data_IF_752375258423
#
_entry.id   IF_752375258423
#
_cell.length_a   1.000
_cell.length_b   1.000
_cell.length_c   1.000
_cell.angle_alpha   90.00
_cell.angle_beta   90.00
_cell.angle_gamma   90.00
#
_symmetry.space_group_name_H-M   'P 1'
#
loop_
_entity.id
_entity.type
_entity.pdbx_description
1 polymer ?
#
# COMPACT_ATOMS: atom_id res chain seq x y z
N UNK A 1 10.97 -11.42 8.76
CA UNK A 1 11.32 -11.51 7.09
C UNK A 1 10.31 -12.05 6.43
N UNK A 2 10.14 -13.59 7.00
CA UNK A 2 8.61 -14.05 5.95
C UNK A 2 7.89 -13.03 5.85
N UNK A 3 7.03 -12.72 7.44
CA UNK A 3 5.88 -11.45 7.17
C UNK A 3 6.07 -10.00 5.91
N UNK A 4 7.23 -9.77 5.59
CA UNK A 4 7.79 -8.62 4.77
C UNK A 4 7.44 -9.91 3.30
N UNK A 5 7.91 -10.68 3.12
CA UNK A 5 7.40 -11.75 1.94
C UNK A 5 5.87 -11.57 1.76
N UNK A 6 5.86 -12.12 2.75
CA UNK A 6 3.82 -12.33 2.72
C UNK A 6 3.19 -10.59 2.45
N UNK A 7 3.17 -9.85 2.80
CA UNK A 7 3.12 -8.62 3.04
C UNK A 7 3.36 -8.07 1.25
N UNK A 8 4.39 -8.50 0.58
CA UNK A 8 4.54 -7.76 -0.28
C UNK A 8 4.03 -8.53 -1.63
N UNK A 9 4.14 -9.52 -1.54
CA UNK A 9 3.18 -10.76 -2.24
C UNK A 9 1.72 -10.15 -2.37
N UNK A 10 0.85 -9.68 -0.81
CA UNK A 10 -0.69 -9.51 -0.84
C UNK A 10 -0.33 -8.49 -1.67
N UNK A 11 0.18 -7.48 -1.65
CA UNK A 11 0.73 -5.85 -2.24
C UNK A 11 0.65 -5.98 -3.66
N UNK A 12 1.29 -6.41 -4.13
CA UNK A 12 1.30 -7.42 -5.70
C UNK A 12 0.42 -7.63 -6.07
N UNK A 13 -0.31 -8.41 -5.49
CA UNK A 13 -1.73 -9.02 -5.60
C UNK A 13 -2.68 -8.11 -5.64
N UNK A 14 -2.61 -7.25 -5.20
CA UNK A 14 -3.92 -6.02 -4.52
C UNK A 14 -3.40 -4.82 -5.57
N UNK A 15 -1.96 -4.62 -6.38
CA UNK A 15 -1.94 -3.33 -7.19
C UNK A 15 -2.79 -3.95 -8.91
N UNK A 16 -2.39 -5.54 -8.61
CA UNK A 16 -2.82 -6.23 -9.66
C UNK A 16 -4.54 -5.95 -10.05
N UNK A 17 -4.65 -6.71 -9.31
CA UNK A 17 -6.45 -6.38 -8.95
C UNK A 17 -7.04 -5.02 -8.79
N UNK A 18 -6.97 -4.05 -8.56
CA UNK A 18 -7.03 -3.31 -8.23
C UNK A 18 -6.55 -2.00 -10.14
N UNK A 19 -5.74 -2.53 -10.94
CA UNK A 19 -5.73 -2.41 -12.01
C UNK A 19 -6.93 -3.49 -13.18
N UNK A 20 -7.04 -4.19 -12.38
CA UNK A 20 -7.91 -5.36 -13.24
C UNK A 20 -9.06 -4.65 -13.39
N UNK A 21 -9.85 -4.13 -12.21
CA UNK A 21 -10.82 -3.45 -11.41
C UNK A 21 -11.56 -2.35 -12.45
N UNK A 22 -10.46 -1.52 -13.49
CA UNK A 22 -10.62 -0.57 -14.24
C UNK A 22 -11.87 -1.10 -15.14
N UNK A 23 -11.45 -2.19 -15.51
CA UNK A 23 -12.41 -2.97 -17.19
C UNK A 23 -13.53 -3.15 -16.69
N UNK A 24 -13.98 -3.43 -15.21
CA UNK A 24 -15.29 -3.98 -14.94
C UNK A 24 -15.97 -2.55 -13.64
N UNK A 25 -15.51 -1.76 -13.50
CA UNK A 25 -16.20 -0.76 -12.65
C UNK A 25 -16.38 0.59 -13.58
N UNK A 26 -17.31 1.85 -12.81
CA UNK A 26 -17.75 2.50 -13.17
C UNK A 26 -16.58 4.00 -13.16
N UNK A 27 -15.66 3.32 -12.24
CA UNK A 27 -14.50 4.26 -11.84
C UNK A 27 -13.20 4.59 -12.59
N UNK A 28 -12.71 5.90 -12.86
CA UNK A 28 -12.21 6.81 -13.74
C UNK A 28 -10.69 5.66 -13.26
N UNK A 29 -10.13 5.25 -14.32
CA UNK A 29 -8.70 4.35 -14.29
C UNK A 29 -7.57 5.10 -13.45
N UNK A 30 -7.38 6.86 -13.26
CA UNK A 30 -6.26 6.85 -12.37
C UNK A 30 -6.60 6.80 -11.33
N UNK A 31 -7.37 6.88 -10.66
CA UNK A 31 -7.61 6.68 -8.78
C UNK A 31 -7.14 5.03 -8.77
N UNK A 32 -7.69 4.21 -9.46
CA UNK A 32 -7.32 3.19 -9.46
C UNK A 32 -5.47 2.63 -9.52
N UNK A 33 -4.98 3.32 -11.25
CA UNK A 33 -3.90 2.91 -11.36
C UNK A 33 -3.04 3.94 -10.03
N UNK A 34 -3.85 5.41 -9.57
CA UNK A 34 -2.48 5.55 -8.58
C UNK A 34 -2.39 5.05 -7.12
N UNK A 35 -3.85 3.91 -6.80
CA UNK A 35 -4.02 2.82 -5.50
C UNK A 35 -2.90 2.06 -5.59
N UNK A 36 -3.15 1.77 -6.99
CA UNK A 36 -2.36 0.49 -7.21
C UNK A 36 -0.29 0.52 -7.52
N UNK A 37 -0.81 1.88 -7.80
CA UNK A 37 1.07 2.00 -8.04
C UNK A 37 1.28 2.26 -6.60
N UNK A 38 0.47 2.84 -5.17
CA UNK A 38 1.08 2.79 -3.86
C UNK A 38 0.82 1.76 -3.69
N UNK A 39 -0.22 0.71 -3.97
CA UNK A 39 0.44 -1.02 -3.83
C UNK A 39 1.72 -1.33 -4.07
N UNK A 40 2.06 -1.11 -5.11
CA UNK A 40 3.45 -1.73 -5.95
C UNK A 40 4.45 -1.17 -4.69
N UNK A 41 4.21 0.14 -4.68
CA UNK A 41 5.75 0.62 -3.54
C UNK A 41 5.52 0.37 -2.51
N UNK A 42 4.25 -0.59 -1.49
CA UNK A 42 4.51 -0.92 -0.32
C UNK A 42 4.95 -2.53 -0.63
N UNK A 43 5.06 -2.98 -1.80
CA UNK A 43 5.31 -4.21 -2.00
C UNK A 43 6.76 -4.08 -2.12
N UNK A 44 7.61 -3.25 -2.98
CA UNK A 44 8.71 -3.01 -3.26
C UNK A 44 9.67 -2.79 -2.03
N UNK A 45 9.19 -1.84 -1.24
CA UNK A 45 9.65 -1.95 0.23
C UNK A 45 9.78 -2.83 0.83
N UNK A 46 8.27 -3.72 1.37
CA UNK A 46 8.63 -4.81 2.17
C UNK A 46 9.18 -6.22 1.25
N UNK A 47 9.70 -5.95 -0.03
CA UNK A 47 10.54 -6.88 -0.66
C UNK A 47 11.90 -6.71 -0.01
N UNK A 48 12.34 -5.33 -0.40
CA UNK A 48 13.56 -5.11 -0.01
C UNK A 48 13.84 -5.36 1.58
N UNK A 49 13.18 -4.74 2.52
CA UNK A 49 13.25 -5.53 3.82
C UNK A 49 13.56 -7.17 3.88
N UNK A 50 12.76 -7.64 3.13
CA UNK A 50 12.73 -9.17 3.39
C UNK A 50 13.50 -9.85 2.75
N UNK A 51 14.57 -9.58 1.65
CA UNK A 51 15.75 -9.62 0.75
C UNK A 51 16.67 -9.06 1.24
N UNK A 52 17.01 -7.90 0.80
CA UNK A 52 18.38 -6.93 0.56
C UNK A 52 18.57 -6.95 1.99
N UNK A 53 17.58 -6.40 3.04
CA UNK A 53 18.38 -6.15 4.52
C UNK A 53 18.80 -7.80 5.17
N UNK A 54 17.65 -8.47 4.97
CA UNK A 54 18.22 -9.58 5.24
C UNK A 54 19.55 -10.27 4.85
N UNK A 55 19.85 -10.11 3.81
CA UNK A 55 21.07 -10.70 3.26
C UNK A 55 22.26 -9.52 3.18
N UNK A 56 22.29 -7.99 3.75
CA UNK A 56 22.74 -7.56 4.47
C UNK A 56 23.14 -7.47 6.29
N UNK A 57 22.31 -8.11 6.67
CA UNK A 57 22.49 -8.59 7.92
C UNK A 57 22.92 -9.83 8.34
N UNK A 58 23.38 -10.38 7.47
CA UNK A 58 24.16 -12.16 7.13
C UNK A 58 25.63 -11.54 6.45
N UNK A 59 25.27 -10.99 6.02
CA UNK A 59 26.90 -10.41 5.71
C UNK A 59 27.89 -8.87 6.19
N UNK A 60 27.17 -8.56 7.25
CA UNK A 60 28.05 -7.37 7.45
C UNK A 60 28.24 -7.28 9.12
N UNK A 61 28.97 -7.11 9.57
CA UNK A 61 29.16 -6.75 11.23
C UNK A 61 27.91 -5.86 11.79
N UNK A 62 27.64 -6.24 12.96
CA UNK A 62 26.46 -5.42 13.79
C UNK A 62 26.45 -3.97 13.91
N UNK A 63 27.67 -3.61 14.02
CA UNK A 63 28.00 -2.14 14.01
C UNK A 63 27.56 -1.04 12.77
N UNK A 64 27.99 -2.28 12.01
CA UNK A 64 28.18 -1.38 10.34
C UNK A 64 27.12 -1.86 10.39
N UNK A 65 26.07 -2.53 9.87
CA UNK A 65 24.66 -2.66 9.84
C UNK A 65 23.95 -1.83 10.34
N UNK A 66 24.11 -1.45 12.03
CA UNK A 66 23.30 -0.54 12.48
C UNK A 66 23.84 1.32 12.02
N UNK A 67 24.80 1.07 11.28
CA UNK A 67 25.16 2.31 10.99
C UNK A 67 24.83 2.85 9.83
N UNK A 68 24.01 1.51 8.65
CA UNK A 68 23.63 1.82 7.62
C UNK A 68 21.63 1.53 8.07
N UNK A 69 21.28 1.47 9.05
CA UNK A 69 20.23 1.64 9.35
C UNK A 69 19.75 2.36 10.16
N UNK A 70 20.91 3.18 10.81
CA UNK A 70 20.82 4.71 10.85
C UNK A 70 21.30 5.96 9.91
N UNK A 71 21.50 5.13 9.11
CA UNK A 71 21.76 6.31 7.94
C UNK A 71 20.27 6.30 7.36
N UNK A 72 19.52 7.32 7.53
CA UNK A 72 18.03 7.97 7.66
C UNK A 72 17.77 8.36 6.24
N UNK A 73 19.22 8.55 5.12
CA UNK A 73 18.71 9.23 3.88
C UNK A 73 17.97 7.88 2.95
N UNK A 74 18.37 6.63 2.84
CA UNK A 74 18.30 5.74 2.12
C UNK A 74 16.77 5.24 2.40
N UNK A 75 16.38 5.06 4.06
CA UNK A 75 15.26 4.73 4.47
C UNK A 75 14.34 5.73 4.37
N UNK A 76 14.35 6.78 4.41
CA UNK A 76 13.91 7.92 4.24
C UNK A 76 13.10 8.15 2.63
N UNK A 77 13.78 7.63 1.46
CA UNK A 77 13.56 7.92 -0.08
C UNK A 77 12.99 6.75 0.32
N UNK A 78 12.54 5.48 0.67
CA UNK A 78 11.72 4.80 0.82
C UNK A 78 9.91 5.26 1.22
N UNK A 79 10.48 5.40 2.41
CA UNK A 79 9.19 5.99 3.21
C UNK A 79 8.14 6.88 3.24
N UNK A 80 8.61 8.05 2.44
CA UNK A 80 7.91 9.24 2.20
C UNK A 80 7.30 8.94 1.46
N UNK A 81 7.85 8.53 -0.39
CA UNK A 81 6.76 7.99 -1.33
C UNK A 81 5.94 7.63 -1.34
N UNK A 82 6.31 6.37 -0.63
CA UNK A 82 5.05 5.10 -0.09
C UNK A 82 4.13 5.78 0.40
N UNK A 83 4.57 6.52 1.98
CA UNK A 83 3.45 7.34 2.23
C UNK A 83 2.34 8.57 1.73
N UNK A 84 3.13 9.12 0.44
CA UNK A 84 2.40 9.82 -0.21
C UNK A 84 1.32 9.50 -1.16
N UNK A 85 1.93 8.34 -1.56
CA UNK A 85 1.21 7.66 -2.85
C UNK A 85 0.05 6.89 -2.08
N UNK A 86 0.33 6.16 -0.83
CA UNK A 86 -0.66 6.08 -0.49
C UNK A 86 -1.85 6.71 0.03
N UNK A 87 -1.59 7.71 1.10
CA UNK A 87 -2.08 8.50 0.98
C UNK A 87 -3.25 9.29 0.27
N UNK A 88 -2.19 10.09 -1.26
CA UNK A 88 -3.19 10.03 -2.39
C UNK A 88 -3.96 9.33 -3.21
N UNK A 89 -3.25 7.97 -3.23
CA UNK A 89 -3.99 6.88 -4.13
C UNK A 89 -5.20 6.50 -3.13
N UNK A 90 -5.48 6.30 -1.81
CA UNK A 90 -6.31 5.94 -1.23
C UNK A 90 -7.54 6.70 -0.85
N UNK A 91 -6.78 7.57 -0.75
CA UNK A 91 -8.12 9.07 -0.23
C UNK A 91 -8.69 9.97 -1.34
N UNK A 92 -7.82 9.38 -2.43
CA UNK A 92 -8.53 9.65 -4.04
C UNK A 92 -9.27 8.53 -4.64
N UNK A 93 -9.09 7.40 -4.29
CA UNK A 93 -10.35 6.80 -4.75
C UNK A 93 -11.27 6.29 -3.43
N UNK A 94 -11.04 7.02 -2.76
CA UNK A 94 -12.30 6.91 -1.86
C UNK A 94 -13.28 8.29 -1.87
N UNK A 95 -12.74 9.18 -2.34
CA UNK A 95 -13.38 10.36 -2.81
C UNK A 95 -14.40 10.36 -4.27
N UNK A 96 -13.50 9.81 -4.75
CA UNK A 96 -14.14 9.46 -6.19
C UNK A 96 -15.02 8.09 -6.20
N UNK A 97 -14.91 7.29 -5.03
CA UNK A 97 -15.91 6.42 -5.20
C UNK A 97 -17.05 6.77 -4.56
N UNK A 98 -17.07 7.48 -3.61
CA UNK A 98 -17.73 7.77 -2.75
C UNK A 98 -19.13 8.79 -3.74
N UNK A 99 -17.88 9.78 -4.13
CA UNK A 99 -18.41 10.71 -5.25
C UNK A 99 -19.20 9.84 -6.78
N UNK A 100 -19.23 9.17 -7.08
CA UNK A 100 -20.18 8.47 -8.04
C UNK A 100 -20.72 7.40 -7.79
N UNK A 101 -20.33 6.97 -6.58
CA UNK A 101 -22.10 6.16 -5.42
C UNK A 101 -21.35 4.53 -6.20
N UNK A 102 -20.06 4.79 -6.15
CA UNK A 102 -19.59 3.70 -6.39
C UNK A 102 -19.10 2.59 -4.29
N UNK A 103 -18.77 3.50 -3.49
CA UNK A 103 -18.74 3.44 -2.77
C UNK A 103 -19.69 3.40 -1.57
N UNK A 104 -20.14 2.39 -0.19
CA UNK A 104 -20.15 3.66 0.84
C UNK A 104 -19.64 3.90 1.76
N UNK A 105 -19.88 4.67 2.66
CA UNK A 105 -19.53 6.08 3.84
C UNK A 105 -18.34 5.10 4.43
N UNK A 106 -18.87 3.82 4.70
CA UNK A 106 -17.74 3.15 5.61
C UNK A 106 -16.58 3.22 4.69
N UNK A 107 -16.37 2.36 3.48
CA UNK A 107 -15.73 1.89 2.85
C UNK A 107 -14.42 3.02 2.45
N UNK A 108 -15.37 4.24 1.96
CA UNK A 108 -14.29 5.48 1.61
C UNK A 108 -13.97 5.68 3.19
N UNK A 109 -14.27 5.84 4.40
CA UNK A 109 -13.86 6.36 5.75
C UNK A 109 -12.43 5.29 5.80
N UNK A 110 -12.67 4.28 5.59
CA UNK A 110 -11.67 3.32 5.65
C UNK A 110 -10.16 3.28 5.05
N UNK A 111 -11.00 3.46 3.64
CA UNK A 111 -9.49 3.84 2.54
C UNK A 111 -8.70 5.28 2.79
N UNK A 112 -9.16 6.18 3.54
CA UNK A 112 -8.74 7.90 3.77
C UNK A 112 -8.30 6.92 5.28
N UNK A 113 -8.64 6.40 6.01
CA UNK A 113 -7.59 5.61 7.43
C UNK A 113 -6.37 4.79 7.20
N UNK A 114 -6.66 4.25 5.67
CA UNK A 114 -5.54 3.38 5.38
C UNK A 114 -4.57 4.25 4.71
N UNK A 115 -5.09 5.46 3.74
CA UNK A 115 -3.66 6.68 3.40
C UNK A 115 -3.09 7.14 4.61
N UNK A 116 -4.19 7.79 5.82
CA UNK A 116 -3.36 8.85 7.02
C UNK A 116 -2.30 7.27 7.71
N UNK A 117 -2.74 5.93 7.66
CA UNK A 117 -1.94 5.15 8.72
C UNK A 117 -0.89 5.05 8.28
N UNK A 118 -1.16 5.33 6.79
CA UNK A 118 1.02 4.93 6.19
C UNK A 118 1.59 5.98 6.22
N UNK A 119 1.41 6.96 7.19
CA UNK A 119 2.17 8.11 7.45
C UNK A 119 2.65 7.88 8.90
N UNK A 120 1.87 6.70 10.09
CA UNK A 120 2.41 6.45 10.85
C UNK A 120 3.75 5.36 10.96
N UNK A 121 4.12 4.76 9.93
CA UNK A 121 5.25 4.55 9.86
C UNK A 121 4.91 2.85 9.25
N UNK A 122 5.82 1.75 8.98
CA UNK A 122 6.15 0.81 7.89
C UNK A 122 4.42 -0.11 8.27
N UNK A 123 4.36 -0.62 7.39
CA UNK A 123 3.34 -1.58 7.03
C UNK A 123 1.98 -2.14 7.51
N UNK A 124 1.87 -2.51 8.78
CA UNK A 124 0.36 -3.69 9.14
C UNK A 124 -0.51 -2.65 9.26
N UNK A 125 -0.61 -1.41 9.84
CA UNK A 125 -2.18 -0.59 9.72
C UNK A 125 -2.59 -0.02 8.36
N UNK A 126 -1.88 0.52 7.59
CA UNK A 126 -2.10 0.38 6.06
C UNK A 126 -2.47 -0.73 5.57
N UNK A 127 -1.58 -1.68 5.33
CA UNK A 127 -2.03 -2.58 4.81
C UNK A 127 -3.26 -2.90 5.11
N UNK A 128 -3.51 -3.64 6.52
CA UNK A 128 -4.66 -4.54 6.50
C UNK A 128 -5.74 -3.61 6.78
N UNK A 129 -6.09 -1.94 6.89
CA UNK A 129 -7.09 -1.03 6.60
C UNK A 129 -7.41 -1.08 5.00
N UNK A 130 -6.45 -0.96 4.02
CA UNK A 130 -6.32 -0.95 2.73
C UNK A 130 -6.59 -2.56 1.93
N UNK A 131 -6.79 -3.56 2.77
CA UNK A 131 -7.21 -4.70 1.92
C UNK A 131 -9.01 -4.54 2.54
N UNK A 132 -8.77 -4.42 3.81
CA UNK A 132 -10.37 -3.90 4.02
C UNK A 132 -11.57 -3.28 2.93
N UNK A 133 -10.79 -1.72 3.30
CA UNK A 133 -11.14 -0.64 1.95
C UNK A 133 -11.34 -1.43 0.93
N UNK A 134 -10.61 -2.34 -0.06
CA UNK A 134 -10.74 -3.18 -1.16
C UNK A 134 -11.46 -4.45 -1.31
N UNK A 135 -11.60 -4.69 -0.22
CA UNK A 135 -12.51 -6.21 -0.29
C UNK A 135 -13.92 -5.45 -0.30
N UNK A 136 -14.12 -4.51 0.67
CA UNK A 136 -15.55 -3.64 1.01
C UNK A 136 -16.16 -3.71 -0.32
N UNK A 137 -15.26 -2.40 -1.48
CA UNK A 137 -15.06 -2.36 -2.25
C UNK A 137 -15.74 -3.13 -3.07
N UNK A 138 -14.91 -4.31 -3.52
CA UNK A 138 -15.27 -5.71 -4.36
C UNK A 138 -16.87 -6.27 -3.67
N UNK A 139 -17.04 -6.22 -3.04
CA UNK A 139 -18.28 -6.33 -2.21
C UNK A 139 -19.74 -5.44 -2.55
N UNK A 140 -18.83 -4.20 -2.88
CA UNK A 140 -19.88 -3.52 -3.22
C UNK A 140 -20.09 -3.38 -4.22
N UNK A 141 -19.66 -3.95 -5.41
CA UNK A 141 -19.13 -4.04 -6.64
C UNK A 141 -20.22 -5.18 -7.14
N UNK A 142 -20.04 -6.03 -6.13
CA UNK A 142 -21.32 -7.89 -6.66
C UNK A 142 -22.24 -7.48 -6.07
N UNK A 143 -23.16 -6.07 -5.68
CA UNK A 143 -24.44 -6.11 -5.20
C UNK A 143 -25.17 -4.95 -5.71
N UNK A 144 -24.53 -3.90 -6.74
CA UNK A 144 -24.42 -2.75 -7.41
C UNK A 144 -25.14 -3.46 -9.02
#
# INVERSE_FOLDING_TARGET
>A
MVESLLTGGAYVVLAITLTGLAAGSRLPRWPLALSAAACAFVAIQAWTVGTVFAWLASELPEAQFDAISQNTLLFNLFIYPMGVLCLAGYTTLAVVGWRRGAFSRGASAVLVAAGLAALLGPFPPTGLLGAIGIAWLARSLKNA
#
